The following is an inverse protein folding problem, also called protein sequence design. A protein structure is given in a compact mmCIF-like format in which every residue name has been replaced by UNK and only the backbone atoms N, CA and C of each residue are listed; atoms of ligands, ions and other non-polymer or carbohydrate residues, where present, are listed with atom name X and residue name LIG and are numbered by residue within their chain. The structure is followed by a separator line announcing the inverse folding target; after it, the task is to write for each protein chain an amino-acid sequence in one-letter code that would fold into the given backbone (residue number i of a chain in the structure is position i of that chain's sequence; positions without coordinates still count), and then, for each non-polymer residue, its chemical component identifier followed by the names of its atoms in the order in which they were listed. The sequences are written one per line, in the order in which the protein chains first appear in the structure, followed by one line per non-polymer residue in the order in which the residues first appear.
data_IF_458782940571
#
_entry.id   IF_458782940571
#
_cell.length_a   1.000
_cell.length_b   1.000
_cell.length_c   1.000
_cell.angle_alpha   90.00
_cell.angle_beta   90.00
_cell.angle_gamma   90.00
#
_symmetry.space_group_name_H-M   'P 1'
#
loop_
_entity.id
_entity.type
_entity.pdbx_description
1 polymer ?
#
# COMPACT_ATOMS: atom_id res chain seq x y z
N UNK A 1 4.47 -3.37 -18.41
CA UNK A 1 3.94 -1.76 -18.37
C UNK A 1 4.57 -1.06 -16.67
N UNK A 2 5.43 -0.16 -16.30
CA UNK A 2 5.40 0.20 -15.04
C UNK A 2 4.84 0.90 -14.51
N UNK A 3 4.04 0.17 -13.15
CA UNK A 3 2.98 0.95 -12.28
C UNK A 3 4.02 0.88 -10.69
N UNK A 4 2.49 1.40 -10.05
CA UNK A 4 3.10 1.80 -8.96
C UNK A 4 1.58 1.33 -8.05
N UNK A 5 1.47 0.73 -7.01
CA UNK A 5 0.66 0.49 -6.41
C UNK A 5 0.89 0.88 -4.70
N UNK A 6 -0.21 1.32 -3.91
CA UNK A 6 0.13 1.17 -2.16
C UNK A 6 -0.94 1.43 -1.58
N UNK A 7 -0.96 0.63 -0.53
CA UNK A 7 -2.23 1.47 0.66
C UNK A 7 -1.82 1.03 1.72
N UNK A 8 -3.00 1.74 2.43
CA UNK A 8 -2.69 2.19 4.30
C UNK A 8 -3.91 1.98 5.07
N UNK A 9 -3.45 1.44 5.74
CA UNK A 9 -4.74 0.75 7.19
C UNK A 9 -4.50 1.25 8.30
N UNK A 10 -5.40 2.37 8.66
CA UNK A 10 -5.41 2.58 10.47
C UNK A 10 -6.24 1.54 11.12
N UNK A 11 -5.50 0.83 11.86
CA UNK A 11 -5.84 -0.22 12.94
C UNK A 11 -6.92 0.48 14.29
N UNK A 12 -6.06 1.44 14.11
CA UNK A 12 -7.11 2.48 15.36
C UNK A 12 -8.89 3.12 14.37
N UNK A 13 -8.27 3.06 13.55
CA UNK A 13 -9.85 3.05 12.48
C UNK A 13 -11.33 2.65 11.93
N UNK A 14 -10.40 0.89 12.64
CA UNK A 14 -11.03 -0.45 11.81
C UNK A 14 -12.37 -0.34 12.78
N UNK A 15 -13.13 -1.09 12.61
CA UNK A 15 -14.16 -1.80 13.25
C UNK A 15 -14.02 -3.26 13.69
N UNK A 16 -13.74 -3.37 14.58
CA UNK A 16 -12.73 -4.61 15.01
C UNK A 16 -13.72 -5.79 15.19
N UNK A 17 -15.06 -5.40 15.72
CA UNK A 17 -16.38 -5.97 16.32
C UNK A 17 -16.90 -6.87 14.75
N UNK A 18 -17.43 -5.38 13.51
CA UNK A 18 -17.68 -5.62 12.58
C UNK A 18 -16.25 -7.15 11.56
N UNK A 19 -15.30 -6.49 11.84
CA UNK A 19 -14.14 -7.18 10.81
C UNK A 19 -13.66 -8.26 11.24
N UNK A 20 -14.40 -8.88 12.69
CA UNK A 20 -14.55 -10.54 12.84
C UNK A 20 -15.81 -11.19 12.26
N UNK A 21 -17.10 -10.21 12.05
CA UNK A 21 -18.11 -11.11 11.74
C UNK A 21 -18.10 -11.80 10.12
N UNK A 22 -18.03 -12.85 10.25
CA UNK A 22 -18.08 -13.79 8.72
C UNK A 22 -18.63 -13.38 7.62
N UNK A 23 -19.75 -12.73 7.72
CA UNK A 23 -20.43 -11.96 6.65
C UNK A 23 -19.77 -10.62 6.11
N UNK A 24 -18.77 -9.98 7.11
CA UNK A 24 -17.72 -9.02 6.78
C UNK A 24 -16.38 -9.36 5.90
N UNK A 25 -15.90 -10.37 6.39
CA UNK A 25 -14.36 -10.66 6.17
C UNK A 25 -14.51 -11.74 5.00
N UNK A 26 -15.69 -12.53 4.64
CA UNK A 26 -15.58 -13.17 3.69
C UNK A 26 -16.04 -12.54 2.08
N UNK A 27 -16.30 -10.96 2.37
CA UNK A 27 -16.20 -10.27 1.10
C UNK A 27 -14.74 -9.78 1.00
N UNK A 28 -13.69 -9.99 2.09
CA UNK A 28 -12.05 -9.83 1.42
C UNK A 28 -11.93 -10.90 1.37
N UNK A 29 -11.82 -11.75 2.37
CA UNK A 29 -10.71 -13.11 2.19
C UNK A 29 -11.36 -14.62 1.26
N UNK A 30 -10.70 -14.37 0.61
CA UNK A 30 -11.34 -16.01 -0.31
C UNK A 30 -10.86 -17.09 0.46
N UNK A 31 -11.94 -18.44 0.47
CA UNK A 31 -11.27 -19.85 1.11
C UNK A 31 -10.26 -20.34 0.99
N UNK A 32 -9.50 -19.85 0.15
CA UNK A 32 -7.94 -20.02 0.39
C UNK A 32 -6.95 -19.30 0.54
N UNK A 33 -7.60 -18.16 1.42
CA UNK A 33 -6.96 -17.29 2.30
C UNK A 33 -6.80 -17.46 3.79
N UNK A 34 -8.16 -18.33 4.19
CA UNK A 34 -8.37 -18.11 5.63
C UNK A 34 -7.26 -19.07 6.12
N UNK A 35 -6.76 -19.62 5.43
CA UNK A 35 -5.60 -21.24 6.26
C UNK A 35 -4.21 -20.38 6.26
N UNK A 36 -4.19 -19.40 5.41
CA UNK A 36 -2.86 -18.64 5.68
C UNK A 36 -2.75 -17.85 7.26
N UNK A 37 -3.69 -17.87 7.89
CA UNK A 37 -3.76 -17.23 8.94
C UNK A 37 -2.94 -17.96 9.94
N UNK A 38 -3.06 -19.15 10.09
CA UNK A 38 -2.50 -20.14 10.85
C UNK A 38 -1.24 -20.74 10.43
N UNK A 39 -0.96 -20.81 9.09
CA UNK A 39 0.26 -21.36 8.54
C UNK A 39 1.54 -20.66 8.51
N UNK A 40 1.58 -19.88 8.32
CA UNK A 40 2.16 -18.57 8.28
C UNK A 40 2.87 -17.83 9.38
N UNK A 41 2.64 -18.26 10.22
CA UNK A 41 3.07 -17.71 11.85
C UNK A 41 1.83 -15.51 12.17
N UNK A 42 1.49 -15.78 11.31
CA UNK A 42 0.17 -14.60 11.17
C UNK A 42 -0.48 -14.80 12.48
N UNK A 43 -0.65 -15.48 13.02
CA UNK A 43 -1.41 -16.07 14.60
C UNK A 43 -0.87 -14.77 15.56
N UNK A 44 -0.07 -14.41 15.34
CA UNK A 44 0.61 -13.31 16.31
C UNK A 44 0.25 -11.65 16.23
N UNK A 45 -0.90 -12.06 14.74
CA UNK A 45 -1.37 -10.72 14.79
C UNK A 45 -2.52 -10.95 15.06
N UNK A 46 -3.42 -9.83 15.59
CA UNK A 46 -5.31 -10.28 15.87
C UNK A 46 -5.51 -10.44 14.05
N UNK A 47 -6.73 -11.71 14.40
CA UNK A 47 -7.27 -12.16 13.34
C UNK A 47 -7.82 -10.57 12.56
N UNK A 48 -8.75 -9.91 12.99
CA UNK A 48 -8.63 -8.88 11.88
C UNK A 48 -7.71 -7.82 11.92
N UNK A 49 -6.55 -7.77 12.31
CA UNK A 49 -5.17 -7.32 11.30
C UNK A 49 -5.00 -7.89 10.50
N UNK A 50 -5.00 -9.63 10.80
CA UNK A 50 -4.91 -10.27 9.16
C UNK A 50 -5.59 -9.78 7.70
N UNK A 51 -7.06 -9.57 8.36
CA UNK A 51 -8.20 -9.56 7.15
C UNK A 51 -7.63 -8.11 6.54
N UNK A 52 -7.17 -6.98 7.24
CA UNK A 52 -6.94 -5.66 6.68
C UNK A 52 -5.32 -5.93 6.29
N UNK A 53 -4.70 -6.46 6.79
CA UNK A 53 -3.00 -6.56 6.02
C UNK A 53 -3.69 -7.31 4.37
N UNK A 54 -4.56 -8.34 4.12
CA UNK A 54 -4.80 -9.11 3.49
C UNK A 54 -5.53 -7.98 1.95
N UNK A 55 -6.29 -7.07 2.94
CA UNK A 55 -7.29 -6.11 1.80
C UNK A 55 -6.22 -4.71 1.57
N UNK A 56 -5.17 -4.77 2.45
CA UNK A 56 -4.02 -3.54 2.13
C UNK A 56 -3.31 -4.18 0.78
N UNK A 57 -3.26 -5.32 0.91
CA UNK A 57 -2.00 -6.01 -0.26
C UNK A 57 -3.26 -5.81 -1.99
N UNK A 58 -4.39 -6.24 -1.24
CA UNK A 58 -5.57 -6.54 -2.77
C UNK A 58 -5.63 -4.89 -3.53
N UNK A 59 -6.01 -4.29 -2.12
CA UNK A 59 -6.05 -2.55 -2.90
C UNK A 59 -5.25 -2.39 -3.21
N UNK A 60 -3.78 -2.18 -2.69
CA UNK A 60 -2.09 -2.15 -3.84
C UNK A 60 -2.21 -2.38 -4.88
N UNK A 61 -2.41 -4.03 -5.18
CA UNK A 61 -2.53 -4.48 -6.40
C UNK A 61 -3.61 -4.55 -7.52
N UNK A 62 -4.73 -3.70 -6.91
CA UNK A 62 -6.04 -3.16 -7.53
C UNK A 62 -5.66 -1.66 -8.36
N UNK A 63 -4.59 -0.70 -7.18
CA UNK A 63 -4.60 0.43 -7.93
C UNK A 63 -3.22 0.14 -8.79
N UNK A 64 -2.40 -0.53 -8.61
CA UNK A 64 -1.37 -1.25 -9.73
C UNK A 64 -2.03 -1.53 -10.88
N UNK A 65 -2.94 -2.64 -11.03
CA UNK A 65 -3.63 -2.48 -12.39
C UNK A 65 -4.29 -1.65 -13.15
N UNK A 66 -5.36 -0.79 -11.81
CA UNK A 66 -5.93 -0.07 -12.74
C UNK A 66 -5.77 1.32 -13.44
N UNK A 67 -4.41 1.58 -13.42
CA UNK A 67 -3.69 2.61 -14.18
C UNK A 67 -3.75 2.45 -15.68
N UNK A 68 -3.36 0.40 -15.57
CA UNK A 68 -3.03 0.07 -17.02
C UNK A 68 -4.31 -0.29 -17.66
N UNK A 69 -5.44 -0.44 -16.49
CA UNK A 69 -6.87 -1.14 -16.71
C UNK A 69 -8.05 -0.02 -16.04
N UNK A 70 -8.13 1.14 -16.86
CA UNK A 70 -8.97 1.98 -16.13
C UNK A 70 -10.55 1.15 -15.81
N UNK A 71 -11.27 0.78 -16.86
CA UNK A 71 -12.06 -0.70 -16.37
C UNK A 71 -12.64 -1.44 -15.30
N UNK A 72 -11.00 -1.29 -14.41
CA UNK A 72 -11.21 -2.53 -13.42
C UNK A 72 -11.73 -2.08 -12.11
N UNK A 73 -12.72 -3.26 -11.75
CA UNK A 73 -13.44 -2.52 -10.43
C UNK A 73 -12.91 -3.67 -9.29
N UNK A 74 -12.74 -2.82 -8.45
CA UNK A 74 -12.16 -3.59 -7.41
C UNK A 74 -13.19 -4.94 -6.37
N UNK A 75 -12.89 -5.77 -6.64
CA UNK A 75 -13.67 -6.79 -6.14
C UNK A 75 -12.55 -7.60 -5.20
N UNK A 76 -12.31 -7.67 -4.03
CA UNK A 76 -11.40 -7.91 -3.14
C UNK A 76 -11.10 -9.52 -3.10
N UNK A 77 -12.77 -10.45 -3.04
CA UNK A 77 -11.93 -11.98 -3.46
C UNK A 77 -11.59 -12.32 -4.89
N UNK A 78 -11.29 -11.70 -5.92
CA UNK A 78 -10.95 -12.18 -7.25
C UNK A 78 -9.22 -11.57 -7.28
N UNK A 79 -8.74 -11.06 -6.12
CA UNK A 79 -7.39 -10.86 -5.87
C UNK A 79 -7.13 -11.98 -4.49
N UNK A 80 -6.03 -12.95 -5.12
CA UNK A 80 -5.87 -13.86 -4.34
C UNK A 80 -4.68 -13.76 -3.65
N UNK A 81 -4.20 -13.65 -2.21
CA UNK A 81 -2.51 -13.83 -1.71
C UNK A 81 -2.74 -15.24 -1.62
N UNK A 82 -1.52 -15.59 -2.08
CA UNK A 82 -1.04 -17.03 -2.24
C UNK A 82 -0.17 -17.48 -2.00
N UNK A 83 0.99 -16.58 -1.05
CA UNK A 83 1.82 -16.63 -0.54
C UNK A 83 2.45 -15.60 0.42
N UNK A 84 2.82 -15.94 1.66
CA UNK A 84 2.93 -15.01 2.79
C UNK A 84 4.15 -15.13 3.34
N UNK A 85 5.08 -14.65 3.49
CA UNK A 85 6.64 -14.96 3.82
C UNK A 85 6.73 -13.65 5.45
N UNK A 86 6.63 -14.34 6.26
CA UNK A 86 6.80 -13.17 7.49
C UNK A 86 8.07 -13.55 8.11
N UNK A 87 9.08 -12.78 8.62
CA UNK A 87 10.18 -12.36 9.37
C UNK A 87 10.09 -13.40 10.61
N UNK A 88 11.20 -14.17 10.70
CA UNK A 88 11.13 -14.84 12.00
C UNK A 88 11.60 -14.35 13.08
N UNK A 89 10.81 -14.33 13.69
CA UNK A 89 10.35 -13.46 15.64
C UNK A 89 9.58 -11.97 15.20
N UNK A 90 8.64 -11.92 14.20
CA UNK A 90 8.25 -11.28 13.77
C UNK A 90 7.18 -10.57 14.52
N UNK A 91 7.45 -9.20 15.39
CA UNK A 91 6.23 -8.72 16.31
C UNK A 91 5.85 -7.39 15.82
N UNK A 92 4.62 -6.46 15.10
CA UNK A 92 4.16 -5.64 15.07
C UNK A 92 4.88 -4.69 16.49
N UNK A 93 5.69 -3.33 15.98
CA UNK A 93 6.04 -2.26 17.21
C UNK A 93 5.18 -1.43 17.06
N UNK A 94 5.40 -0.15 17.76
CA UNK A 94 4.68 0.85 18.00
C UNK A 94 5.28 1.78 16.66
N UNK A 95 4.81 2.39 16.20
CA UNK A 95 5.32 3.30 14.96
C UNK A 95 4.82 4.73 15.86
N UNK A 96 6.70 4.65 15.99
CA UNK A 96 7.15 5.80 16.93
C UNK A 96 7.91 7.28 16.32
N UNK A 97 7.94 6.82 15.12
CA UNK A 97 8.50 8.01 14.08
C UNK A 97 6.95 8.57 13.57
N UNK A 98 7.24 10.08 13.58
CA UNK A 98 6.02 10.88 12.71
C UNK A 98 6.31 10.57 11.46
N UNK A 99 7.26 9.75 10.84
CA UNK A 99 6.88 9.53 9.60
C UNK A 99 7.86 8.95 9.29
N UNK A 100 7.91 7.61 8.20
CA UNK A 100 8.88 6.62 7.78
C UNK A 100 9.64 6.64 6.37
N UNK A 101 10.49 6.58 5.62
CA UNK A 101 10.33 6.77 3.88
C UNK A 101 11.82 5.78 3.88
N UNK A 102 11.71 5.57 2.69
CA UNK A 102 12.38 3.93 1.70
C UNK A 102 12.54 4.24 0.45
N UNK A 103 13.86 3.15 0.62
CA UNK A 103 13.92 2.58 -1.28
C UNK A 103 14.35 1.51 -1.11
N UNK A 104 13.24 0.51 -1.39
CA UNK A 104 13.27 -1.08 -1.42
C UNK A 104 12.62 -1.22 0.30
N UNK A 105 12.99 -2.52 0.62
CA UNK A 105 12.93 -2.93 2.03
C UNK A 105 14.15 -3.92 2.68
N UNK A 106 15.19 -3.76 2.25
CA UNK A 106 16.37 -4.61 2.53
C UNK A 106 16.41 -4.35 4.29
N UNK A 107 16.41 -3.03 4.63
CA UNK A 107 16.98 -2.87 6.12
C UNK A 107 15.72 -3.07 6.84
N UNK A 108 14.34 -3.08 6.97
CA UNK A 108 13.32 -2.85 7.34
C UNK A 108 12.54 -4.02 7.36
N UNK A 109 12.01 -4.97 8.86
CA UNK A 109 11.22 -5.77 9.23
C UNK A 109 9.79 -5.46 8.17
N UNK A 110 9.86 -6.53 7.17
CA UNK A 110 8.20 -6.23 6.56
C UNK A 110 7.56 -8.29 5.88
N UNK A 111 6.61 -7.98 6.11
CA UNK A 111 6.08 -9.64 5.88
C UNK A 111 6.06 -9.28 4.11
N UNK A 112 6.34 -10.14 3.00
CA UNK A 112 6.38 -9.99 1.62
C UNK A 112 5.27 -10.72 1.36
N UNK A 113 4.36 -11.10 0.11
CA UNK A 113 3.23 -11.98 -0.41
C UNK A 113 3.37 -11.40 -1.91
N UNK A 114 2.55 -12.73 -1.93
CA UNK A 114 2.38 -12.72 -3.85
C UNK A 114 0.85 -12.80 -3.85
N UNK A 115 0.49 -11.80 -4.61
CA UNK A 115 -1.17 -11.24 -5.13
C UNK A 115 -1.05 -12.02 -6.68
N UNK A 116 -2.37 -13.22 -7.09
CA UNK A 116 -2.64 -13.24 -8.34
C UNK A 116 -3.91 -12.75 -8.50
N UNK A 117 -3.96 -12.15 -9.61
CA UNK A 117 -5.39 -11.61 -10.09
C UNK A 117 -5.47 -12.38 -11.57
N UNK A 118 -6.46 -13.35 -12.34
CA UNK A 118 -6.59 -13.61 -13.58
C UNK A 118 -4.51 -14.56 -13.93
N UNK A 119 -4.50 -14.27 -14.43
CA UNK A 119 -3.06 -14.88 -14.74
C UNK A 119 -1.99 -13.74 -14.68
N UNK A 120 -2.10 -12.60 -13.88
CA UNK A 120 -1.31 -11.67 -13.59
C UNK A 120 -0.68 -12.45 -12.17
N UNK A 121 0.65 -12.16 -11.63
CA UNK A 121 1.29 -12.35 -10.40
C UNK A 121 2.08 -11.11 -9.95
N UNK A 122 1.79 -10.61 -8.64
CA UNK A 122 2.12 -8.96 -8.19
C UNK A 122 3.01 -9.75 -6.77
N UNK A 123 4.10 -9.19 -6.75
CA UNK A 123 5.00 -9.30 -5.44
C UNK A 123 4.47 -7.68 -4.32
N UNK A 124 4.09 -8.00 -3.09
CA UNK A 124 3.85 -7.08 -2.16
C UNK A 124 4.77 -7.09 -1.22
N UNK A 125 5.21 -5.92 -0.46
CA UNK A 125 6.37 -5.60 0.88
C UNK A 125 4.89 -4.86 1.81
N UNK A 126 4.64 -5.45 3.05
CA UNK A 126 3.69 -4.98 3.99
C UNK A 126 4.33 -4.32 5.05
N UNK A 127 4.89 -3.30 5.60
CA UNK A 127 5.00 -2.93 7.30
C UNK A 127 3.97 -2.89 7.68
N UNK A 128 3.59 -3.45 8.70
CA UNK A 128 2.88 -3.88 10.11
C UNK A 128 3.57 -3.36 11.25
N UNK A 129 2.55 -2.17 11.70
CA UNK A 129 3.04 -1.55 13.12
C UNK A 129 1.34 -1.70 13.71
N UNK A 130 1.61 -1.88 15.40
CA UNK A 130 0.07 -1.75 16.37
C UNK A 130 -0.87 -0.67 15.53
N UNK A 131 -0.46 -0.14 14.77
CA UNK A 131 -1.22 1.03 14.25
C UNK A 131 -1.64 1.52 13.23
N UNK A 132 -0.84 0.97 12.37
CA UNK A 132 -0.90 0.99 10.23
C UNK A 132 0.01 -0.22 9.84
N UNK A 133 -1.11 -0.53 9.26
CA UNK A 133 -0.44 -1.30 7.69
C UNK A 133 -0.09 -0.49 6.44
N UNK A 134 0.98 -0.40 6.31
CA UNK A 134 0.93 -0.14 4.77
C UNK A 134 2.28 -1.00 4.05
N UNK A 135 1.19 -1.42 2.56
CA UNK A 135 1.57 -2.15 1.29
C UNK A 135 1.66 -1.95 0.80
N UNK A 136 3.35 -1.75 -0.18
CA UNK A 136 3.71 -1.40 -1.41
C UNK A 136 3.64 -2.93 -2.26
N UNK A 137 3.14 -2.29 -3.65
CA UNK A 137 3.23 -3.43 -4.53
C UNK A 137 4.18 -3.49 -5.58
N UNK A 138 5.01 -4.10 -6.39
CA UNK A 138 5.88 -3.88 -7.34
C UNK A 138 5.17 -5.45 -8.13
N UNK A 139 5.40 -5.70 -9.53
CA UNK A 139 5.22 -6.58 -10.44
C UNK A 139 6.85 -7.67 -10.47
N UNK A 140 7.85 -7.09 -10.34
CA UNK A 140 8.81 -8.26 -10.05
C UNK A 140 9.21 -8.35 -8.03
N UNK A 141 9.73 -8.87 -7.93
CA UNK A 141 10.50 -9.63 -6.97
C UNK A 141 11.34 -8.36 -6.06
N UNK A 142 12.02 -7.57 -6.64
CA UNK A 142 12.61 -6.98 -6.53
C UNK A 142 12.13 -5.13 -6.27
N UNK A 143 12.65 -4.71 -5.44
CA UNK A 143 11.98 -3.38 -4.78
C UNK A 143 13.10 -2.49 -5.06
N UNK A 144 14.26 -3.05 -5.31
CA UNK A 144 15.23 -1.29 -5.22
C UNK A 144 15.19 -0.39 -6.05
N UNK A 145 14.40 0.03 -6.93
CA UNK A 145 13.37 1.13 -7.23
C UNK A 145 12.49 1.53 -6.97
N UNK A 146 11.71 0.85 -5.66
CA UNK A 146 10.44 1.30 -5.48
C UNK A 146 10.51 2.69 -4.31
N UNK A 147 10.17 3.36 -4.04
CA UNK A 147 10.27 4.35 -3.55
C UNK A 147 8.83 4.37 -2.58
N UNK A 148 8.69 4.75 -1.44
CA UNK A 148 7.56 4.62 -0.47
C UNK A 148 7.53 5.33 0.59
N UNK A 149 6.30 6.12 1.29
CA UNK A 149 6.71 6.78 2.11
C UNK A 149 5.26 6.81 3.37
N UNK A 150 5.34 6.59 4.43
CA UNK A 150 4.32 6.71 5.68
C UNK A 150 4.34 7.83 6.21
N UNK A 151 3.56 8.50 6.92
CA UNK A 151 3.46 9.95 7.91
C UNK A 151 1.97 9.46 8.51
N UNK A 152 2.28 10.27 9.93
CA UNK A 152 0.99 10.38 10.60
C UNK A 152 0.73 11.81 10.67
N UNK A 153 -0.91 11.88 10.35
CA UNK A 153 -0.86 13.19 10.32
C UNK A 153 -2.03 13.64 11.89
N UNK A 154 -2.13 14.66 12.04
CA UNK A 154 -3.52 14.71 13.19
C UNK A 154 -4.86 15.61 12.86
N UNK A 155 -5.22 15.00 11.43
CA UNK A 155 -6.83 14.53 10.68
C UNK A 155 -6.83 13.64 10.33
N UNK A 156 -8.38 12.87 10.12
CA UNK A 156 -9.00 12.01 9.52
C UNK A 156 -9.79 12.46 8.78
N UNK A 157 -10.00 13.87 8.60
CA UNK A 157 -10.59 14.73 7.16
C UNK A 157 -9.85 14.03 5.86
N UNK A 158 -10.75 13.86 5.07
CA UNK A 158 -10.37 13.33 3.88
C UNK A 158 -10.06 14.13 2.87
N UNK A 159 -10.03 15.25 2.76
CA UNK A 159 -9.50 16.81 2.01
C UNK A 159 -8.25 16.99 2.73
N UNK A 160 -7.79 16.73 3.65
CA UNK A 160 -6.95 17.08 4.77
C UNK A 160 -5.97 16.25 4.39
N UNK A 161 -6.08 14.49 4.84
CA UNK A 161 -5.37 13.52 3.85
C UNK A 161 -4.96 13.91 2.48
N UNK A 162 -6.05 14.18 1.92
CA UNK A 162 -5.64 14.36 0.32
C UNK A 162 -4.19 14.75 -0.11
N UNK A 163 -4.52 16.36 0.86
CA UNK A 163 -3.63 17.34 0.91
C UNK A 163 -2.15 16.88 1.29
N UNK A 164 -2.26 16.17 2.58
CA UNK A 164 -1.02 16.02 3.33
C UNK A 164 0.09 14.84 2.20
N UNK A 165 -0.91 13.66 1.92
CA UNK A 165 -0.22 12.53 0.61
C UNK A 165 -0.06 13.14 -0.07
N UNK A 166 -0.41 14.50 -0.78
CA UNK A 166 0.22 14.83 -2.10
C UNK A 166 1.15 15.87 -1.63
N UNK A 167 1.75 16.53 -0.76
CA UNK A 167 2.47 17.51 0.21
C UNK A 167 3.76 16.76 0.29
N UNK A 168 4.05 15.42 0.74
CA UNK A 168 4.36 14.48 1.48
C UNK A 168 5.32 13.97 0.19
N UNK A 169 4.62 13.35 -1.04
CA UNK A 169 5.18 12.70 -1.78
C UNK A 169 5.78 14.49 -2.43
N UNK A 170 5.20 15.32 -2.50
CA UNK A 170 5.93 16.40 -3.38
C UNK A 170 7.48 17.14 -2.62
N UNK A 171 7.41 16.60 -1.51
CA UNK A 171 8.51 16.99 -0.64
C UNK A 171 9.69 15.94 -0.97
N UNK A 172 9.26 15.07 -0.72
CA UNK A 172 10.36 14.15 -0.99
C UNK A 172 11.35 13.78 -2.63
N UNK A 173 10.01 14.20 -3.46
CA UNK A 173 10.57 14.19 -4.76
C UNK A 173 11.70 15.32 -4.72
N UNK A 174 11.05 16.68 -4.32
CA UNK A 174 11.89 18.29 -4.26
C UNK A 174 13.17 17.59 -4.08
N UNK A 175 13.31 17.23 -2.73
CA UNK A 175 14.66 17.22 -2.03
C UNK A 175 15.49 15.62 -2.95
N UNK A 176 14.55 15.43 -3.33
CA UNK A 176 15.62 14.27 -4.42
C UNK A 176 16.21 14.78 -5.90
N UNK A 177 15.42 15.85 -6.15
CA UNK A 177 15.70 15.95 -7.85
C UNK A 177 15.57 17.38 -7.82
N UNK A 178 16.18 18.14 -6.41
CA UNK A 178 16.59 19.77 -6.19
C UNK A 178 15.44 20.35 -7.27
N UNK A 179 14.46 20.27 -7.68
CA UNK A 179 13.50 20.85 -8.46
C UNK A 179 11.84 21.14 -7.67
N UNK A 180 11.70 22.40 -7.44
CA UNK A 180 10.26 22.50 -7.19
C UNK A 180 8.67 22.57 -7.85
N UNK A 181 9.36 22.03 -8.90
CA UNK A 181 8.04 22.22 -9.87
C UNK A 181 7.37 20.90 -9.84
N UNK A 182 6.86 19.63 -9.08
CA UNK A 182 6.63 18.59 -9.38
C UNK A 182 4.97 19.27 -8.59
N UNK A 183 4.23 18.98 -9.16
CA UNK A 183 2.50 18.87 -8.92
C UNK A 183 1.93 17.79 -9.33
N UNK A 184 1.16 17.34 -8.11
CA UNK A 184 0.20 16.25 -8.23
C UNK A 184 -0.98 16.55 -8.59
N UNK A 185 -1.79 15.72 -9.87
CA UNK A 185 -2.74 15.75 -10.51
C UNK A 185 -3.74 14.19 -10.65
N UNK A 186 -4.85 14.40 -11.14
CA UNK A 186 -5.63 12.84 -11.28
C UNK A 186 -5.69 13.00 -13.15
N UNK A 187 -5.44 12.43 -13.46
CA UNK A 187 -5.88 11.65 -15.41
C UNK A 187 -7.89 11.45 -14.87
N UNK A 188 -7.97 11.37 -16.17
CA UNK A 188 -9.73 11.36 -16.83
C UNK A 188 -10.34 9.95 -15.73
N UNK A 189 -9.55 9.38 -15.74
CA UNK A 189 -9.39 8.10 -15.05
C UNK A 189 -9.38 8.02 -13.63
N UNK A 190 -9.33 9.10 -12.78
CA UNK A 190 -9.13 9.39 -11.59
C UNK A 190 -7.66 8.56 -10.78
N UNK A 191 -6.53 8.26 -11.94
CA UNK A 191 -5.58 8.24 -11.06
C UNK A 191 -4.63 9.08 -10.75
N UNK A 192 -3.55 9.16 -10.16
CA UNK A 192 -2.90 10.49 -9.75
C UNK A 192 -1.61 10.38 -10.73
N UNK A 193 -0.86 11.63 -11.44
CA UNK A 193 -0.55 11.59 -12.36
C UNK A 193 0.78 12.57 -11.51
N UNK A 194 2.15 12.69 -12.21
CA UNK A 194 3.22 13.94 -11.49
C UNK A 194 3.04 14.23 -12.82
N UNK A 195 3.09 15.86 -12.56
CA UNK A 195 3.58 16.99 -13.63
C UNK A 195 4.32 17.47 -12.79
N UNK A 196 5.14 18.42 -13.89
CA UNK A 196 6.52 18.93 -13.97
C UNK A 196 6.46 20.14 -14.72
N UNK A 197 6.36 21.02 -14.29
CA UNK A 197 6.28 22.36 -14.90
C UNK A 197 5.27 22.40 -16.18
N UNK A 198 4.20 22.04 -15.60
CA UNK A 198 2.66 21.70 -16.06
C UNK A 198 2.99 20.30 -17.58
N UNK A 199 3.79 20.03 -17.50
CA UNK A 199 4.08 18.63 -18.17
C UNK A 199 3.65 17.49 -17.62
N UNK A 200 2.78 16.03 -18.32
CA UNK A 200 3.35 14.77 -17.25
C UNK A 200 4.37 13.98 -17.72
N UNK A 201 4.78 13.43 -16.31
CA UNK A 201 6.17 13.13 -16.52
C UNK A 201 5.61 11.45 -16.16
N UNK A 202 6.75 10.53 -16.76
CA UNK A 202 6.40 9.09 -16.71
C UNK A 202 7.16 8.69 -15.36
N UNK A 203 6.38 8.88 -14.41
CA UNK A 203 6.97 8.33 -12.93
C UNK A 203 5.29 7.84 -12.11
N UNK A 204 5.17 6.73 -12.34
CA UNK A 204 4.01 6.13 -11.81
C UNK A 204 4.48 6.35 -10.21
N UNK A 205 3.31 6.99 -9.66
CA UNK A 205 2.77 7.59 -8.45
C UNK A 205 1.16 6.41 -7.82
N UNK A 206 1.67 6.46 -6.65
CA UNK A 206 0.15 5.75 -5.99
C UNK A 206 0.09 6.53 -4.52
N UNK A 207 -0.98 6.88 -4.29
CA UNK A 207 -1.35 7.40 -3.03
C UNK A 207 -2.55 6.55 -2.48
N UNK A 208 -2.19 6.52 -0.94
CA UNK A 208 -3.40 6.19 0.05
C UNK A 208 -3.66 6.92 1.42
N UNK A 209 -4.61 7.13 1.72
CA UNK A 209 -4.56 7.77 2.90
C UNK A 209 -5.60 7.02 4.15
N UNK A 210 -5.70 6.85 5.43
CA UNK A 210 -6.99 6.04 6.25
C UNK A 210 -6.65 6.43 7.23
N UNK A 211 -7.64 7.06 8.23
CA UNK A 211 -7.95 7.16 9.59
C UNK A 211 -6.44 8.82 10.00
N UNK A 212 -5.44 8.24 10.32
CA UNK A 212 -4.52 9.74 10.73
C UNK A 212 -3.54 9.20 10.24
N UNK A 213 -3.11 8.27 8.83
CA UNK A 213 -1.94 8.00 8.30
C UNK A 213 -2.12 8.37 6.81
N UNK A 214 -1.17 8.31 5.89
CA UNK A 214 -1.11 9.14 4.75
C UNK A 214 0.36 8.11 3.87
N UNK A 215 -0.11 7.65 3.25
CA UNK A 215 1.08 6.86 2.43
C UNK A 215 1.40 7.09 0.70
N UNK A 216 2.63 7.09 0.12
CA UNK A 216 2.91 6.56 -1.48
C UNK A 216 3.79 6.00 -0.91
N UNK A 217 3.69 5.27 -2.77
CA UNK A 217 4.83 4.92 -3.59
C UNK A 217 5.18 5.12 -4.71
N UNK A 218 6.29 5.47 -5.29
CA UNK A 218 6.59 5.49 -6.96
C UNK A 218 7.75 4.86 -7.01
N UNK A 219 7.71 4.80 -8.35
CA UNK A 219 8.86 3.89 -9.24
C UNK A 219 9.98 4.70 -9.96
N UNK A 220 10.87 4.48 -9.57
CA UNK A 220 12.38 5.08 -10.88
C UNK A 220 12.60 4.41 -11.60
N UNK A 221 12.33 4.30 -12.95
CA UNK A 221 13.11 3.83 -13.85
C UNK A 221 14.48 4.06 -13.89
N UNK A 222 15.55 3.16 -13.70
CA UNK A 222 17.18 3.38 -13.76
C UNK A 222 17.53 4.45 -15.14
N UNK A 223 17.80 5.32 -14.88
CA UNK A 223 18.88 5.76 -15.81
C UNK A 223 20.23 6.07 -15.35
#
# INVERSE_FOLDING_TARGET
MISAGNDIVSLAAIDVTRTNQHKFYSKILSHAEIPLYSEFSLAQIPFENFVWLLWSIKESAYKFLQRNTPALVFTPVKFVVTDVVVPGGFLPQAFSSPMLEGVGFRNIPHIKSIVKFAEQELHSCSLVYNEVIHTVLNQDIDFENVYWGVKKINSDDNSLQSTEVRSFLVDRLTGRYSDDGFIIDKNPDGCPVLLRSGASIDVPISLSHHGCFVGYSFYKSGH
#
